data_IF_353304184483
#
_entry.id   IF_353304184483
#
_cell.length_a   1.000
_cell.length_b   1.000
_cell.length_c   1.000
_cell.angle_alpha   90.00
_cell.angle_beta   90.00
_cell.angle_gamma   90.00
#
_symmetry.space_group_name_H-M   'P 1'
#
loop_
_entity.id
_entity.type
_entity.pdbx_description
1 polymer ?
#
# COMPACT_ATOMS: atom_id res chain seq x y z
N UNK A 1 4.00 -7.42 -8.77
CA UNK A 1 2.88 -8.82 -8.61
C UNK A 1 1.99 -8.95 -9.55
N UNK A 2 2.12 -10.29 -9.84
CA UNK A 2 0.75 -11.37 -10.64
C UNK A 2 0.08 -11.70 -9.72
N UNK A 3 -1.53 -11.75 -9.72
CA UNK A 3 -2.09 -12.02 -9.40
C UNK A 3 -2.67 -13.68 -9.64
N UNK A 4 -2.32 -14.71 -9.40
CA UNK A 4 -2.78 -15.70 -9.95
C UNK A 4 -4.39 -16.34 -9.60
N UNK A 5 -4.41 -16.52 -8.05
CA UNK A 5 -6.07 -16.77 -8.11
C UNK A 5 -7.06 -15.54 -6.53
N UNK A 6 -7.77 -15.00 -7.27
CA UNK A 6 -8.40 -14.81 -6.20
C UNK A 6 -9.76 -14.54 -5.51
N UNK A 7 -9.29 -15.08 -3.91
CA UNK A 7 -10.32 -16.10 -3.39
C UNK A 7 -10.74 -14.80 -2.38
N UNK A 8 -12.09 -15.61 -1.53
CA UNK A 8 -13.11 -14.16 -0.72
C UNK A 8 -12.12 -14.23 0.67
N UNK A 9 -11.36 -14.46 1.09
CA UNK A 9 -10.09 -14.09 2.11
C UNK A 9 -8.81 -14.20 1.72
N UNK A 10 -8.23 -15.00 0.46
CA UNK A 10 -6.88 -14.93 0.47
C UNK A 10 -6.45 -14.27 -1.25
N UNK A 11 -5.69 -14.24 -1.35
CA UNK A 11 -5.12 -13.31 -2.48
C UNK A 11 -3.84 -14.54 -2.74
N UNK A 12 -3.96 -15.09 -4.02
CA UNK A 12 -2.04 -15.70 -4.36
C UNK A 12 -1.79 -15.16 -5.61
N UNK A 13 -0.39 -14.47 -5.30
CA UNK A 13 0.32 -13.65 -5.96
C UNK A 13 1.77 -13.91 -6.48
N UNK A 14 2.27 -14.24 -7.34
CA UNK A 14 3.54 -14.26 -7.33
C UNK A 14 4.27 -12.92 -7.74
N UNK A 15 5.25 -12.58 -6.88
CA UNK A 15 6.37 -11.81 -6.84
C UNK A 15 7.41 -11.46 -8.34
N UNK A 16 7.16 -10.82 -9.04
CA UNK A 16 6.84 -10.52 -10.68
C UNK A 16 8.80 -9.59 -11.06
N UNK A 17 9.25 -9.00 -10.00
CA UNK A 17 10.12 -8.42 -10.36
C UNK A 17 11.31 -8.17 -8.60
N UNK A 18 12.42 -7.70 -8.96
CA UNK A 18 13.30 -7.89 -7.95
C UNK A 18 14.12 -9.04 -7.04
N UNK A 19 14.34 -8.65 -5.82
CA UNK A 19 14.90 -9.52 -5.25
C UNK A 19 14.32 -11.11 -5.12
N UNK A 20 13.40 -11.21 -4.70
CA UNK A 20 12.14 -12.14 -4.86
C UNK A 20 11.36 -12.81 -5.54
N UNK A 21 11.78 -11.99 -6.99
CA UNK A 21 10.82 -12.76 -8.35
C UNK A 21 10.89 -14.05 -8.67
N UNK A 22 9.64 -14.48 -8.71
CA UNK A 22 9.79 -15.84 -8.93
C UNK A 22 8.61 -16.39 -7.59
N UNK A 23 9.16 -16.02 -6.74
CA UNK A 23 8.52 -16.33 -5.06
C UNK A 23 6.84 -16.25 -5.24
N UNK A 24 6.33 -16.89 -4.93
CA UNK A 24 4.52 -17.40 -4.26
C UNK A 24 4.01 -16.70 -3.26
N UNK A 25 3.38 -15.99 -2.94
CA UNK A 25 3.07 -15.37 -1.60
C UNK A 25 1.48 -15.55 -1.62
N UNK A 26 1.03 -15.59 -0.50
CA UNK A 26 -0.14 -15.23 -0.05
C UNK A 26 -0.77 -14.47 0.85
N UNK A 27 -1.93 -13.02 0.04
CA UNK A 27 -2.08 -12.37 1.07
C UNK A 27 -3.42 -12.49 1.93
N UNK A 28 -3.35 -12.64 2.95
CA UNK A 28 -4.77 -12.70 3.63
C UNK A 28 -5.85 -11.40 4.24
N UNK A 29 -7.05 -11.81 3.95
CA UNK A 29 -7.95 -10.05 4.96
C UNK A 29 -7.38 -10.00 6.50
N UNK A 30 -6.74 -8.76 6.63
CA UNK A 30 -6.52 -8.32 7.99
C UNK A 30 -7.38 -7.15 8.66
N UNK A 31 -7.66 -7.82 9.78
CA UNK A 31 -8.44 -6.63 10.36
C UNK A 31 -8.07 -5.38 11.07
N UNK A 32 -7.97 -4.01 10.42
CA UNK A 32 -8.21 -3.08 10.50
C UNK A 32 -9.44 -2.57 11.85
N UNK A 33 -8.52 -2.19 12.81
CA UNK A 33 -9.49 -1.87 14.13
C UNK A 33 -8.83 -0.16 14.05
N UNK A 34 -9.97 0.79 14.03
CA UNK A 34 -9.32 2.16 14.77
C UNK A 34 -8.62 1.95 15.72
N UNK A 35 -7.92 3.04 16.27
CA UNK A 35 -7.71 3.50 17.23
C UNK A 35 -8.70 3.87 18.40
N UNK A 36 -9.02 3.80 19.36
CA UNK A 36 -10.06 3.96 20.58
C UNK A 36 -9.62 5.63 20.43
N UNK A 37 -10.87 6.03 19.67
CA UNK A 37 -10.65 7.74 19.36
C UNK A 37 -11.45 7.74 20.78
N UNK A 38 -11.79 8.09 22.06
CA UNK A 38 -12.48 8.97 23.14
C UNK A 38 -13.59 9.82 22.45
N UNK A 39 -14.94 9.00 22.67
CA UNK A 39 -16.56 9.66 22.11
C UNK A 39 -16.99 8.79 20.87
N UNK A 40 -16.79 7.71 20.54
CA UNK A 40 -17.15 6.51 19.66
C UNK A 40 -18.05 5.78 20.49
N UNK A 41 -19.56 5.71 20.63
CA UNK A 41 -19.98 4.22 21.32
C UNK A 41 -20.26 2.99 20.82
N UNK A 42 -19.45 2.64 19.35
CA UNK A 42 -18.97 1.26 18.77
C UNK A 42 -17.66 1.32 18.17
N UNK A 43 -17.45 -0.21 18.21
CA UNK A 43 -15.84 -0.23 17.49
C UNK A 43 -16.36 -0.50 16.14
N UNK A 44 -15.68 -0.42 15.28
CA UNK A 44 -15.97 -0.14 13.65
C UNK A 44 -14.65 -1.11 13.48
N UNK A 45 -14.80 -2.65 12.98
CA UNK A 45 -13.52 -2.98 12.48
C UNK A 45 -13.61 -3.82 10.96
N UNK A 46 -12.60 -3.12 10.46
CA UNK A 46 -12.72 -3.11 9.02
C UNK A 46 -11.76 -4.19 8.51
N UNK A 47 -12.36 -5.42 7.87
CA UNK A 47 -11.25 -6.50 7.52
C UNK A 47 -11.27 -6.60 5.90
N UNK A 48 -9.93 -6.06 5.83
CA UNK A 48 -9.70 -5.97 3.76
C UNK A 48 -8.03 -6.34 3.79
N UNK A 49 -7.60 -6.63 2.66
CA UNK A 49 -6.70 -6.74 1.82
C UNK A 49 -6.04 -6.14 2.27
N UNK A 50 -4.13 -6.45 2.95
CA UNK A 50 -3.36 -5.38 2.72
C UNK A 50 -2.78 -4.96 1.58
N UNK A 51 -3.68 -4.60 0.86
CA UNK A 51 -3.01 -4.35 -0.72
C UNK A 51 -3.83 -3.04 -1.30
N UNK A 52 -3.13 -2.19 -1.72
CA UNK A 52 -4.03 -1.29 -2.75
C UNK A 52 -3.11 -0.84 -4.46
N UNK A 53 -4.22 -0.39 -4.99
CA UNK A 53 -3.69 -0.41 -6.59
C UNK A 53 -2.68 1.26 -6.67
N UNK A 54 -1.29 1.07 -7.42
CA UNK A 54 -0.90 2.27 -6.80
C UNK A 54 -0.26 2.43 -8.57
N UNK A 55 -0.46 3.31 -9.65
CA UNK A 55 0.53 3.98 -10.44
C UNK A 55 1.17 5.22 -9.93
N UNK A 56 1.00 5.81 -8.94
CA UNK A 56 0.96 6.94 -8.95
C UNK A 56 0.91 7.05 -7.23
N UNK A 57 1.76 7.68 -6.26
CA UNK A 57 1.89 7.85 -5.10
C UNK A 57 2.25 9.43 -4.31
N UNK A 58 1.16 10.08 -3.75
CA UNK A 58 2.06 11.33 -3.36
C UNK A 58 3.05 11.07 -2.28
N UNK A 59 3.48 12.05 -2.33
CA UNK A 59 5.32 12.27 -1.76
C UNK A 59 5.81 11.85 -0.42
N UNK A 60 4.71 11.86 0.87
CA UNK A 60 5.03 11.45 1.61
C UNK A 60 4.45 9.65 2.23
N UNK A 61 3.91 9.21 0.72
CA UNK A 61 4.17 7.82 0.64
C UNK A 61 5.12 6.94 0.01
N UNK A 62 5.83 8.05 -0.87
CA UNK A 62 7.34 7.34 -1.74
C UNK A 62 8.28 7.52 -0.46
N UNK A 63 8.75 8.64 0.04
CA UNK A 63 9.24 8.79 1.35
C UNK A 63 10.21 6.93 2.08
N UNK A 64 11.62 7.20 1.72
CA UNK A 64 11.94 6.13 2.25
C UNK A 64 12.16 4.91 1.42
N UNK A 65 11.20 5.11 0.62
CA UNK A 65 10.91 4.17 -1.00
C UNK A 65 12.08 3.78 -1.87
N UNK A 66 12.92 2.98 -2.14
CA UNK A 66 13.45 3.00 -3.35
C UNK A 66 12.80 2.75 -4.61
N UNK A 67 12.76 3.36 -5.78
CA UNK A 67 12.17 3.66 -7.18
C UNK A 67 13.22 3.86 -8.45
N UNK A 68 13.55 2.37 -8.71
CA UNK A 68 14.58 3.13 -10.38
C UNK A 68 13.92 4.07 -11.04
N UNK A 69 12.65 4.27 -11.56
CA UNK A 69 11.66 5.29 -12.32
C UNK A 69 10.92 5.94 -11.77
N UNK A 70 10.99 7.22 -11.95
CA UNK A 70 9.89 8.13 -11.15
C UNK A 70 9.26 8.85 -11.94
N UNK A 71 8.08 9.23 -12.19
CA UNK A 71 7.93 10.93 -12.44
C UNK A 71 7.15 11.64 -11.51
N UNK A 72 7.59 12.33 -11.24
CA UNK A 72 7.55 13.54 -10.13
C UNK A 72 6.34 14.70 -10.91
N UNK A 73 5.17 14.62 -10.01
CA UNK A 73 4.06 15.99 -11.05
C UNK A 73 3.79 17.32 -9.97
N UNK A 74 4.00 18.02 -10.09
CA UNK A 74 3.73 19.21 -8.99
C UNK A 74 3.35 19.67 -9.86
N UNK A 75 1.71 20.19 -9.46
CA UNK A 75 0.67 21.08 -9.88
C UNK A 75 0.84 22.56 -8.98
N UNK A 76 1.21 22.19 -7.87
CA UNK A 76 1.48 23.77 -7.50
C UNK A 76 2.80 23.87 -6.79
N UNK A 77 3.58 25.25 -6.86
CA UNK A 77 5.12 24.94 -5.70
C UNK A 77 4.56 24.30 -4.23
N UNK A 78 5.40 23.18 -4.07
CA UNK A 78 5.20 22.43 -2.75
C UNK A 78 6.40 22.64 -1.84
N UNK A 79 7.30 23.33 -2.04
CA UNK A 79 8.78 23.29 -1.97
C UNK A 79 8.54 23.88 -0.32
N UNK A 80 8.59 23.20 0.82
CA UNK A 80 9.54 23.55 2.36
C UNK A 80 10.83 23.30 2.26
N UNK A 81 11.23 24.02 3.63
CA UNK A 81 12.73 23.50 3.48
C UNK A 81 13.10 22.25 3.94
N UNK A 82 14.20 21.54 2.51
CA UNK A 82 14.34 20.14 2.82
C UNK A 82 13.94 19.62 2.07
N UNK A 83 12.71 19.84 0.71
CA UNK A 83 12.11 19.25 -0.15
C UNK A 83 13.28 19.49 -1.75
N UNK A 84 13.93 18.67 -2.02
CA UNK A 84 14.62 18.29 -3.00
C UNK A 84 15.95 17.08 -2.58
#
# INVERSE_FOLDING_TARGET
>A
MLCKNFNKNLIHAQITEGTHAGKEVFIPRIPLLPKEIDGYRFYFKRKQFPIRLCFAMIINKAEGQTIEHVGVYFPQSVFSHGQL
#
